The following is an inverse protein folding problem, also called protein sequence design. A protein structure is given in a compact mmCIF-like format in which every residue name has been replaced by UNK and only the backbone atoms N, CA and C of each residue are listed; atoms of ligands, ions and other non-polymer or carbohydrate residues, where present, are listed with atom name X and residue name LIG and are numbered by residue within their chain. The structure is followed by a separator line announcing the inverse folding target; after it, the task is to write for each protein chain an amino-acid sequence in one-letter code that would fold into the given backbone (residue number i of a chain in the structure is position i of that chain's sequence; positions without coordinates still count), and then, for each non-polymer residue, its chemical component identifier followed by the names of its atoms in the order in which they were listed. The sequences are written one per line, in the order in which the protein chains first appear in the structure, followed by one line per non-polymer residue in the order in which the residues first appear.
data_IF_160233515948
#
_entry.id   IF_160233515948
#
_cell.length_a   1.000
_cell.length_b   1.000
_cell.length_c   1.000
_cell.angle_alpha   90.00
_cell.angle_beta   90.00
_cell.angle_gamma   90.00
#
_symmetry.space_group_name_H-M   'P 1'
#
loop_
_entity.id
_entity.type
_entity.pdbx_description
1 polymer ?
#
# COMPACT_ATOMS: atom_id res chain seq x y z
N UNK A 1 -0.93 -5.45 -15.83
CA UNK A 1 -1.20 -4.47 -15.42
C UNK A 1 -1.14 -3.02 -16.02
N UNK A 2 -2.33 -1.86 -15.34
CA UNK A 2 -1.99 -0.40 -16.25
C UNK A 2 -0.61 -0.02 -16.60
N UNK A 3 -0.30 1.03 -17.09
CA UNK A 3 0.95 2.05 -17.11
C UNK A 3 1.12 2.74 -15.97
N UNK A 4 2.23 2.51 -16.03
CA UNK A 4 3.04 3.29 -14.38
C UNK A 4 2.66 2.61 -13.34
N UNK A 5 2.34 1.27 -13.10
CA UNK A 5 2.05 0.38 -12.04
C UNK A 5 3.59 -0.33 -11.83
N UNK A 6 3.95 -0.36 -10.83
CA UNK A 6 5.10 -1.46 -10.16
C UNK A 6 4.85 -2.80 -9.28
N UNK A 7 4.59 -3.27 -9.54
CA UNK A 7 4.66 -4.51 -8.66
C UNK A 7 5.64 -4.43 -7.09
N UNK A 8 5.39 -4.60 -6.37
CA UNK A 8 6.07 -4.16 -4.98
C UNK A 8 6.29 -5.32 -4.05
N UNK A 9 4.64 -6.45 -4.44
CA UNK A 9 4.49 -7.55 -3.46
C UNK A 9 3.73 -8.37 -4.50
N UNK A 10 4.57 -9.73 -3.72
CA UNK A 10 3.89 -10.91 -4.34
C UNK A 10 3.09 -11.88 -3.86
N UNK A 11 2.28 -13.00 -3.20
CA UNK A 11 2.13 -14.36 -2.80
C UNK A 11 3.08 -15.00 -3.43
N UNK A 12 2.88 -16.06 -2.49
CA UNK A 12 3.71 -17.44 -3.10
C UNK A 12 3.24 -18.43 -4.25
N UNK A 13 2.15 -17.59 -4.81
CA UNK A 13 1.34 -18.56 -5.60
C UNK A 13 1.78 -17.40 -6.50
N UNK A 14 2.57 -15.80 -6.69
CA UNK A 14 2.56 -15.18 -7.12
C UNK A 14 1.72 -14.17 -7.95
N UNK A 15 0.58 -14.51 -7.05
CA UNK A 15 -0.82 -13.18 -7.30
C UNK A 15 0.04 -11.86 -6.47
N UNK A 16 -0.78 -10.39 -7.49
CA UNK A 16 0.37 -9.61 -7.04
C UNK A 16 -0.58 -9.00 -6.13
N UNK A 17 0.22 -8.40 -4.94
CA UNK A 17 -0.71 -8.40 -3.82
C UNK A 17 -0.29 -6.97 -3.03
N UNK A 18 0.85 -6.02 -3.70
CA UNK A 18 0.88 -4.92 -3.55
C UNK A 18 2.19 -4.42 -4.87
N UNK A 19 1.14 -3.00 -5.06
CA UNK A 19 1.63 -2.02 -6.13
C UNK A 19 1.73 -0.48 -5.59
N UNK A 20 2.66 0.15 -6.19
CA UNK A 20 3.03 1.43 -6.63
C UNK A 20 2.88 2.01 -7.68
N UNK A 21 2.11 3.38 -7.60
CA UNK A 21 2.08 3.71 -8.83
C UNK A 21 3.20 5.24 -8.94
N UNK A 22 3.22 5.55 -10.37
CA UNK A 22 4.07 6.41 -10.92
C UNK A 22 3.30 7.85 -11.15
N UNK A 23 2.84 8.22 -9.65
CA UNK A 23 1.86 9.59 -9.17
C UNK A 23 2.89 10.76 -9.04
N UNK A 24 1.92 11.84 -8.92
CA UNK A 24 2.44 13.00 -8.75
C UNK A 24 2.31 13.14 -6.85
N UNK A 25 1.43 12.40 -6.78
CA UNK A 25 1.47 12.35 -4.81
C UNK A 25 1.68 10.84 -4.36
N UNK A 26 1.92 10.70 -3.11
CA UNK A 26 2.17 8.96 -2.51
C UNK A 26 1.00 8.34 -2.85
N UNK A 27 1.39 7.07 -3.52
CA UNK A 27 0.21 5.94 -3.44
C UNK A 27 0.61 4.93 -3.86
N UNK A 28 -0.07 4.19 -3.10
CA UNK A 28 0.36 2.68 -2.90
C UNK A 28 -0.50 2.25 -2.58
N UNK A 29 -0.88 0.44 -3.46
CA UNK A 29 -2.05 -0.20 -3.44
C UNK A 29 -1.77 -1.50 -2.83
N UNK A 30 -2.40 -2.20 -2.18
CA UNK A 30 -2.90 -3.20 -1.41
C UNK A 30 -3.95 -4.22 -1.70
N UNK A 31 -3.71 -5.46 -2.05
CA UNK A 31 -5.05 -6.47 -2.18
C UNK A 31 -5.60 -6.83 -0.83
N UNK A 32 -4.88 -7.44 0.12
CA UNK A 32 -5.24 -7.64 1.54
C UNK A 32 -5.71 -5.89 2.23
N UNK A 33 -6.58 -6.44 3.42
CA UNK A 33 -7.11 -5.49 4.01
C UNK A 33 -6.13 -4.62 5.37
N UNK A 34 -5.57 -4.04 5.21
CA UNK A 34 -4.59 -3.17 6.66
C UNK A 34 -5.44 -2.81 7.58
N UNK A 35 -6.83 -2.49 7.10
CA UNK A 35 -7.76 -1.55 7.98
C UNK A 35 -8.07 -2.66 9.40
N UNK A 36 -7.96 -3.81 8.91
CA UNK A 36 -9.00 -5.13 9.15
C UNK A 36 -7.83 -5.43 10.70
N UNK A 37 -6.70 -4.51 10.35
CA UNK A 37 -5.72 -5.74 11.53
C UNK A 37 -4.53 -4.32 12.52
N UNK A 38 -4.89 -3.18 11.49
CA UNK A 38 -3.82 -2.34 12.13
C UNK A 38 -3.60 -2.10 13.39
N UNK A 39 -4.96 -2.50 14.46
CA UNK A 39 -4.49 -2.52 15.64
C UNK A 39 -4.20 -3.00 16.53
N UNK A 40 -3.40 -4.65 15.89
CA UNK A 40 -2.93 -5.76 16.56
C UNK A 40 -1.31 -5.86 15.39
N UNK A 41 -1.08 -5.59 14.18
CA UNK A 41 -0.30 -5.54 13.29
C UNK A 41 0.85 -4.31 13.05
N UNK A 42 1.89 -4.24 14.09
CA UNK A 42 2.52 -2.89 13.60
C UNK A 42 3.11 -2.77 12.11
N UNK A 43 2.91 -3.48 10.90
CA UNK A 43 3.29 -3.17 9.52
C UNK A 43 2.03 -2.19 9.04
N UNK A 44 1.03 -3.20 9.10
CA UNK A 44 -0.38 -2.28 8.77
C UNK A 44 -0.99 -1.19 9.37
N UNK A 45 -0.52 -0.59 10.82
CA UNK A 45 -0.23 0.76 11.49
C UNK A 45 -0.03 1.33 10.40
N UNK A 46 1.50 0.69 10.17
CA UNK A 46 2.70 1.78 9.72
C UNK A 46 2.15 2.16 8.48
N UNK A 47 1.53 0.99 7.54
CA UNK A 47 0.95 1.41 6.06
C UNK A 47 -0.34 2.61 6.31
N UNK A 48 -1.12 2.64 6.93
CA UNK A 48 -2.18 3.57 7.62
C UNK A 48 -1.48 4.66 8.13
N UNK A 49 -0.38 4.93 8.86
CA UNK A 49 -0.15 5.85 9.30
C UNK A 49 0.77 6.43 8.39
N UNK A 50 1.19 6.32 7.50
CA UNK A 50 2.16 6.52 6.14
C UNK A 50 0.78 7.09 5.33
N UNK A 51 0.12 6.72 4.96
CA UNK A 51 -1.12 7.66 4.25
C UNK A 51 -1.90 8.37 5.05
N UNK A 52 -1.89 8.55 5.96
CA UNK A 52 -2.58 9.63 7.32
C UNK A 52 -1.34 11.26 7.59
N UNK A 53 0.20 10.52 7.10
CA UNK A 53 1.17 11.39 7.25
C UNK A 53 0.86 12.13 5.75
N UNK A 54 1.12 11.15 4.83
CA UNK A 54 0.97 11.69 3.72
C UNK A 54 0.32 13.07 3.22
N UNK A 55 -1.31 12.67 3.75
CA UNK A 55 -2.60 13.50 3.49
C UNK A 55 -2.38 14.70 4.62
N UNK A 56 -1.19 14.87 5.28
CA UNK A 56 -0.66 16.13 6.20
C UNK A 56 0.04 16.96 5.58
N UNK A 57 0.47 16.10 5.00
CA UNK A 57 1.83 17.08 4.10
C UNK A 57 0.97 18.04 3.04
N UNK A 58 0.40 19.55 3.57
CA UNK A 58 -0.18 20.82 2.90
C UNK A 58 0.82 21.60 2.53
#
# INVERSE_FOLDING_TARGET
MGDGLTVVGTSGDGVVEAVVADAKAWTVGVQWHPEDTYAQDAQQRELMGALVCEAGRS
#
